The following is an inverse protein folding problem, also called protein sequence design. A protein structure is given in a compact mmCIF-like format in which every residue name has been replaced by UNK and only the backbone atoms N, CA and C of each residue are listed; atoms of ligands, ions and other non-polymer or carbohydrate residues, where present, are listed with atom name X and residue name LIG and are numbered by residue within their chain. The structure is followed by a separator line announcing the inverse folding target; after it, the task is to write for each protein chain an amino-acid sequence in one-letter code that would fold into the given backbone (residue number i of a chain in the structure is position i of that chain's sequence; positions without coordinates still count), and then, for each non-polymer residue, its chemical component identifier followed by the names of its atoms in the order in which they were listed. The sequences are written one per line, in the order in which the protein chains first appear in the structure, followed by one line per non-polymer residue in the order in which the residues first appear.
data_IF_859528528549
#
_entry.id   IF_859528528549
#
_cell.length_a   1.000
_cell.length_b   1.000
_cell.length_c   1.000
_cell.angle_alpha   90.00
_cell.angle_beta   90.00
_cell.angle_gamma   90.00
#
_symmetry.space_group_name_H-M   'P 1'
#
loop_
_entity.id
_entity.type
_entity.pdbx_description
1 polymer ?
#
# COMPACT_ATOMS: atom_id res chain seq x y z
N UNK A 1 -0.71 7.75 -17.06
CA UNK A 1 -1.71 7.36 -15.80
C UNK A 1 -2.99 6.82 -16.46
N UNK A 2 -3.58 7.25 -17.49
CA UNK A 2 -5.18 6.42 -18.01
C UNK A 2 -5.11 5.42 -18.51
N UNK A 3 -3.80 5.33 -19.74
CA UNK A 3 -3.10 4.16 -20.32
C UNK A 3 -2.70 3.17 -19.05
N UNK A 4 -2.24 3.46 -18.19
CA UNK A 4 -1.60 2.16 -16.84
C UNK A 4 -3.13 1.64 -16.72
N UNK A 5 -4.69 2.05 -16.72
CA UNK A 5 -5.60 1.60 -15.72
C UNK A 5 -6.55 1.43 -17.05
N UNK A 6 -6.47 1.67 -18.06
CA UNK A 6 -6.51 1.37 -19.78
C UNK A 6 -6.31 -0.46 -19.83
N UNK A 7 -5.15 -0.86 -19.13
CA UNK A 7 -4.21 -2.05 -19.22
C UNK A 7 -4.90 -2.78 -18.16
N UNK A 8 -4.84 -2.49 -17.33
CA UNK A 8 -5.56 -3.18 -15.92
C UNK A 8 -7.04 -3.47 -16.18
N UNK A 9 -7.40 -2.93 -16.49
CA UNK A 9 -9.44 -2.87 -17.00
C UNK A 9 -9.13 -4.29 -18.03
N UNK A 10 -7.95 -3.94 -18.98
CA UNK A 10 -8.47 -4.88 -19.85
C UNK A 10 -7.35 -6.59 -19.27
N UNK A 11 -6.57 -6.44 -18.82
CA UNK A 11 -6.16 -7.71 -17.96
C UNK A 11 -7.27 -8.39 -16.91
N UNK A 12 -7.96 -7.26 -16.12
CA UNK A 12 -9.36 -7.53 -15.45
C UNK A 12 -10.42 -7.93 -16.11
N UNK A 13 -10.80 -7.85 -17.25
CA UNK A 13 -11.80 -8.47 -17.93
C UNK A 13 -11.00 -9.78 -18.76
N UNK A 14 -9.43 -9.89 -18.99
CA UNK A 14 -9.02 -11.21 -19.60
C UNK A 14 -9.15 -11.95 -18.29
N UNK A 15 -9.13 -11.85 -17.30
CA UNK A 15 -9.00 -12.87 -15.91
C UNK A 15 -10.74 -13.15 -15.84
N UNK A 16 -11.33 -12.50 -15.65
CA UNK A 16 -12.87 -12.76 -15.57
C UNK A 16 -13.24 -13.90 -16.98
N UNK A 17 -12.99 -13.11 -17.57
CA UNK A 17 -13.18 -14.40 -19.30
C UNK A 17 -12.67 -15.84 -18.69
N UNK A 18 -11.42 -16.10 -18.45
CA UNK A 18 -10.71 -16.79 -18.23
C UNK A 18 -11.31 -18.07 -17.16
N UNK A 19 -11.92 -17.11 -15.90
CA UNK A 19 -12.56 -17.43 -14.89
C UNK A 19 -14.18 -18.00 -15.43
N UNK A 20 -14.87 -17.54 -16.39
CA UNK A 20 -16.21 -18.29 -16.73
C UNK A 20 -16.05 -19.28 -17.38
N UNK A 21 -14.68 -19.42 -18.36
CA UNK A 21 -14.45 -20.69 -19.55
C UNK A 21 -14.24 -21.70 -18.80
N UNK A 22 -13.72 -22.01 -17.49
CA UNK A 22 -13.73 -23.29 -16.54
C UNK A 22 -14.73 -23.93 -16.22
N UNK A 23 -16.01 -23.44 -16.31
CA UNK A 23 -17.21 -23.74 -15.66
C UNK A 23 -18.17 -24.51 -16.63
N UNK A 24 -17.76 -25.73 -17.66
CA UNK A 24 -18.44 -26.57 -18.61
C UNK A 24 -18.67 -27.74 -17.55
N UNK A 25 -19.96 -28.06 -17.09
CA UNK A 25 -20.71 -29.00 -16.34
C UNK A 25 -20.32 -30.49 -17.16
N UNK A 26 -19.39 -30.46 -18.31
CA UNK A 26 -19.49 -31.88 -18.81
C UNK A 26 -18.47 -32.68 -18.56
N UNK A 27 -17.56 -32.38 -17.06
CA UNK A 27 -16.61 -33.72 -16.89
C UNK A 27 -15.33 -34.28 -17.79
N UNK A 28 -15.00 -33.55 -18.88
CA UNK A 28 -14.23 -33.80 -19.56
C UNK A 28 -12.92 -33.00 -19.35
N UNK A 29 -12.44 -33.08 -18.15
CA UNK A 29 -11.01 -32.43 -17.43
C UNK A 29 -9.62 -32.70 -18.66
N UNK A 30 -9.91 -31.50 -19.76
CA UNK A 30 -9.01 -31.23 -20.55
C UNK A 30 -7.82 -30.73 -19.45
N UNK A 31 -6.73 -31.52 -19.68
CA UNK A 31 -5.88 -30.79 -19.15
C UNK A 31 -5.42 -30.21 -19.66
N UNK A 32 -5.21 -29.41 -20.56
CA UNK A 32 -5.20 -27.89 -21.34
C UNK A 32 -5.78 -26.98 -20.75
N UNK A 33 -6.78 -27.35 -20.61
CA UNK A 33 -8.20 -25.85 -20.17
C UNK A 33 -7.21 -25.59 -18.73
N UNK A 34 -7.32 -26.65 -18.28
CA UNK A 34 -6.26 -26.35 -16.44
C UNK A 34 -5.06 -25.85 -16.13
N UNK A 35 -4.15 -26.01 -17.54
CA UNK A 35 -3.21 -25.57 -17.65
C UNK A 35 -3.29 -23.77 -18.34
N UNK A 36 -4.48 -23.75 -18.98
CA UNK A 36 -4.33 -22.12 -19.39
C UNK A 36 -5.03 -21.42 -18.18
N UNK A 37 -5.79 -21.89 -17.45
CA UNK A 37 -6.89 -21.01 -16.51
C UNK A 37 -5.78 -20.62 -15.77
N UNK A 38 -4.72 -21.89 -14.98
CA UNK A 38 -3.69 -21.37 -14.05
C UNK A 38 -2.80 -20.14 -14.40
N UNK A 39 -2.36 -20.54 -15.97
CA UNK A 39 -1.73 -19.74 -16.42
C UNK A 39 -2.05 -18.04 -16.52
N UNK A 40 -3.35 -17.92 -16.92
CA UNK A 40 -4.02 -16.63 -16.90
C UNK A 40 -4.50 -16.11 -15.43
N UNK A 41 -4.27 -16.72 -14.60
CA UNK A 41 -4.51 -16.20 -13.02
C UNK A 41 -2.88 -16.29 -12.57
N UNK A 42 -1.99 -16.87 -12.98
CA UNK A 42 -0.73 -16.54 -12.90
C UNK A 42 -0.34 -15.16 -13.46
N UNK A 43 -0.58 -15.15 -14.72
CA UNK A 43 -0.29 -13.55 -15.40
C UNK A 43 -1.18 -12.03 -14.82
N UNK A 44 -2.31 -12.72 -15.09
CA UNK A 44 -2.84 -11.56 -13.85
C UNK A 44 -2.61 -11.16 -12.27
N UNK A 45 -2.50 -11.74 -11.42
CA UNK A 45 -1.42 -11.57 -10.02
C UNK A 45 -0.36 -10.52 -10.82
N UNK A 46 0.33 -11.14 -11.87
CA UNK A 46 1.97 -10.75 -11.93
C UNK A 46 1.38 -9.32 -12.98
N UNK A 47 0.42 -8.95 -13.77
CA UNK A 47 -0.37 -7.84 -14.23
C UNK A 47 -0.28 -6.88 -13.35
N UNK A 48 -1.06 -7.31 -12.35
CA UNK A 48 -1.72 -6.22 -11.11
C UNK A 48 -0.41 -5.92 -10.48
N UNK A 49 -0.06 -6.47 -9.87
CA UNK A 49 1.50 -6.16 -9.40
C UNK A 49 2.16 -5.39 -10.06
N UNK A 50 2.67 -5.82 -11.40
CA UNK A 50 3.73 -4.50 -12.14
C UNK A 50 2.68 -3.21 -12.27
N UNK A 51 1.81 -3.56 -12.71
CA UNK A 51 0.94 -2.14 -12.68
C UNK A 51 0.79 -1.00 -11.45
N UNK A 52 0.63 -1.86 -9.65
CA UNK A 52 1.10 -1.02 -9.21
C UNK A 52 2.23 -0.54 -8.89
N UNK A 53 3.53 -0.83 -9.15
CA UNK A 53 4.77 -0.88 -9.20
C UNK A 53 5.16 0.30 -10.25
N UNK A 54 4.32 0.27 -11.58
CA UNK A 54 4.42 0.98 -12.48
C UNK A 54 3.72 2.48 -12.27
N UNK A 55 2.67 2.82 -11.46
CA UNK A 55 2.28 3.51 -11.05
C UNK A 55 2.95 4.61 -10.28
N UNK A 56 3.74 3.52 -8.89
CA UNK A 56 4.49 4.59 -8.04
C UNK A 56 5.74 4.54 -8.83
N UNK A 57 6.51 4.17 -9.41
CA UNK A 57 7.51 4.84 -10.30
C UNK A 57 7.39 5.78 -10.98
N UNK A 58 6.10 6.04 -11.67
CA UNK A 58 5.72 7.16 -12.53
C UNK A 58 5.19 8.67 -11.48
N UNK A 59 5.30 8.35 -10.25
CA UNK A 59 4.44 9.18 -9.76
C UNK A 59 6.18 9.73 -9.23
N UNK A 60 7.23 8.98 -8.79
CA UNK A 60 8.13 9.44 -8.41
C UNK A 60 8.98 9.62 -9.62
N UNK A 61 9.38 9.63 -10.69
CA UNK A 61 9.83 10.16 -11.85
C UNK A 61 8.92 11.75 -12.31
N UNK A 62 7.64 11.60 -11.84
CA UNK A 62 7.07 12.65 -12.36
C UNK A 62 7.31 14.33 -11.76
N UNK A 63 7.62 13.25 -10.02
CA UNK A 63 7.77 14.41 -8.59
C UNK A 63 9.49 14.79 -9.22
N UNK A 64 10.12 14.22 -9.15
CA UNK A 64 11.45 14.37 -9.36
C UNK A 64 11.82 15.72 -10.89
N UNK A 65 11.39 14.77 -12.01
CA UNK A 65 11.13 15.93 -13.18
C UNK A 65 10.46 17.17 -13.02
N UNK A 66 9.70 17.24 -12.24
CA UNK A 66 8.67 18.76 -11.91
C UNK A 66 9.23 19.15 -11.05
N UNK A 67 10.28 18.87 -9.93
CA UNK A 67 11.03 19.68 -8.76
C UNK A 67 12.00 19.85 -8.97
N UNK A 68 12.97 19.08 -9.48
CA UNK A 68 14.52 18.83 -9.76
C UNK A 68 15.08 19.57 -11.15
N UNK A 69 13.96 18.86 -12.71
CA UNK A 69 14.59 19.40 -14.05
C UNK A 69 14.12 20.56 -14.00
N UNK A 70 14.53 20.86 -15.34
CA UNK A 70 14.28 21.77 -16.21
C UNK A 70 12.73 22.88 -15.54
N UNK A 71 11.44 21.59 -15.91
CA UNK A 71 10.80 22.11 -14.85
C UNK A 71 10.56 22.59 -14.10
N UNK A 72 11.24 22.05 -13.09
CA UNK A 72 11.56 23.38 -11.48
C UNK A 72 12.01 24.41 -12.10
N UNK A 73 12.62 24.80 -12.52
CA UNK A 73 13.20 26.17 -12.73
C UNK A 73 11.96 27.06 -12.79
N UNK A 74 10.43 26.83 -13.85
CA UNK A 74 9.83 27.28 -13.80
C UNK A 74 8.82 27.52 -12.33
N UNK A 75 8.79 26.27 -12.15
CA UNK A 75 8.06 26.09 -10.95
C UNK A 75 8.39 27.02 -10.29
N UNK A 76 9.79 27.35 -9.59
CA UNK A 76 10.18 28.30 -8.50
C UNK A 76 10.30 29.29 -8.94
N UNK A 77 10.16 29.87 -9.77
CA UNK A 77 10.04 31.86 -10.13
C UNK A 77 8.53 31.61 -10.00
N UNK A 78 7.41 30.92 -9.92
CA UNK A 78 6.03 31.23 -9.81
C UNK A 78 6.36 32.20 -8.15
N UNK A 79 4.92 33.36 -7.95
CA UNK A 79 5.39 34.09 -6.92
C UNK A 79 4.39 33.37 -5.34
N UNK A 80 5.27 31.62 -5.37
CA UNK A 80 4.25 30.93 -4.53
C UNK A 80 4.82 30.22 -3.70
N UNK A 81 4.84 30.34 -2.02
CA UNK A 81 5.93 29.62 -1.35
C UNK A 81 6.00 27.97 -1.78
N UNK A 82 7.08 27.83 -1.75
CA UNK A 82 8.29 26.37 -1.97
C UNK A 82 7.33 25.30 -1.08
N UNK A 83 6.88 25.35 -0.12
CA UNK A 83 6.20 24.63 0.94
C UNK A 83 4.70 24.22 0.33
N UNK A 84 3.73 25.48 -0.10
CA UNK A 84 2.79 25.26 -0.96
C UNK A 84 2.90 24.30 -2.20
N UNK A 85 3.92 24.63 -3.00
CA UNK A 85 4.02 24.02 -4.18
C UNK A 85 4.39 22.02 -4.22
N UNK A 86 5.62 21.78 -2.97
CA UNK A 86 5.88 20.82 -2.25
C UNK A 86 4.35 19.71 -1.79
N UNK A 87 3.37 20.80 -1.27
CA UNK A 87 2.08 20.01 -0.36
C UNK A 87 0.98 19.21 -1.70
N UNK A 88 0.92 20.57 -2.78
CA UNK A 88 0.17 20.47 -3.88
C UNK A 88 0.46 19.17 -4.95
N UNK A 89 1.73 19.15 -5.09
CA UNK A 89 2.43 17.86 -5.90
C UNK A 89 2.51 16.49 -4.70
N UNK A 90 2.01 16.18 -3.60
CA UNK A 90 2.48 15.89 -2.15
C UNK A 90 0.94 15.05 -2.57
N UNK A 91 -0.23 15.88 -2.36
CA UNK A 91 -1.73 15.96 -2.93
C UNK A 91 -2.30 15.28 -3.74
N UNK A 92 -1.76 15.69 -4.87
CA UNK A 92 -2.09 15.49 -6.47
C UNK A 92 -1.73 13.83 -6.09
N UNK A 93 -0.11 13.49 -6.20
CA UNK A 93 0.12 11.90 -5.85
C UNK A 93 -0.32 11.25 -5.38
N UNK A 94 -1.00 11.18 -3.87
CA UNK A 94 -1.80 10.93 -3.06
C UNK A 94 -2.90 10.51 -3.86
N UNK A 95 -3.62 10.99 -4.63
CA UNK A 95 -4.91 11.38 -5.00
C UNK A 95 -4.61 9.89 -6.26
N UNK A 96 -3.58 10.31 -6.94
CA UNK A 96 -3.55 9.69 -7.86
C UNK A 96 -3.10 7.76 -7.42
N UNK A 97 -2.43 7.83 -6.69
CA UNK A 97 -2.36 6.52 -5.54
C UNK A 97 -2.84 5.46 -4.98
N UNK A 98 -4.30 6.39 -4.53
CA UNK A 98 -5.59 6.08 -3.67
C UNK A 98 -6.67 5.26 -4.99
N UNK A 99 -6.38 6.32 -6.06
CA UNK A 99 -7.30 5.71 -7.29
C UNK A 99 -7.08 4.81 -7.99
N UNK A 100 -5.55 4.18 -8.19
CA UNK A 100 -4.51 3.04 -8.47
C UNK A 100 -5.22 2.04 -7.12
N UNK A 101 -5.13 2.50 -5.78
CA UNK A 101 -5.61 0.98 -5.04
C UNK A 101 -7.11 0.76 -5.64
N UNK A 102 -7.98 1.65 -5.36
CA UNK A 102 -9.24 1.43 -5.46
C UNK A 102 -9.79 0.51 -6.76
N UNK A 103 -8.98 0.78 -8.13
CA UNK A 103 -9.14 0.55 -9.23
C UNK A 103 -8.76 -1.17 -9.05
N UNK A 104 -7.47 -1.42 -8.39
CA UNK A 104 -6.92 -2.59 -7.89
C UNK A 104 -8.27 -3.11 -7.12
N UNK A 105 -8.30 -2.95 -5.95
CA UNK A 105 -9.32 -3.63 -5.43
C UNK A 105 -10.61 -4.26 -5.86
N UNK A 106 -11.64 -2.84 -6.81
CA UNK A 106 -12.48 -3.51 -7.76
C UNK A 106 -12.03 -4.60 -8.24
N UNK A 107 -11.01 -4.57 -9.17
CA UNK A 107 -10.17 -5.48 -10.00
C UNK A 107 -10.25 -6.85 -9.55
N UNK A 108 -9.69 -7.27 -8.33
CA UNK A 108 -9.73 -8.22 -7.22
C UNK A 108 -11.34 -8.82 -6.70
N UNK A 109 -11.97 -7.58 -6.55
CA UNK A 109 -13.50 -8.16 -6.56
C UNK A 109 -13.98 -8.83 -7.49
N UNK A 110 -13.76 -7.91 -8.55
CA UNK A 110 -14.71 -8.39 -9.67
C UNK A 110 -14.42 -10.27 -9.98
N UNK A 111 -12.97 -10.63 -10.17
CA UNK A 111 -12.57 -11.86 -10.08
C UNK A 111 -13.11 -12.75 -9.10
N UNK A 112 -13.09 -12.13 -7.82
CA UNK A 112 -14.26 -13.15 -6.52
C UNK A 112 -15.03 -13.28 -6.70
N UNK A 113 -16.05 -12.53 -7.39
CA UNK A 113 -17.64 -12.61 -7.88
C UNK A 113 -17.37 -13.34 -9.20
N UNK A 114 -16.16 -13.75 -9.90
CA UNK A 114 -16.68 -14.27 -11.10
C UNK A 114 -15.52 -15.93 -11.01
N UNK A 115 -15.20 -16.11 -9.74
CA UNK A 115 -15.23 -17.21 -9.06
C UNK A 115 -15.94 -18.15 -8.13
N UNK A 116 -17.09 -17.23 -7.51
CA UNK A 116 -18.13 -17.59 -6.70
C UNK A 116 -19.45 -17.21 -7.26
N UNK A 117 -19.42 -18.36 -8.17
CA UNK A 117 -20.82 -18.06 -8.76
C UNK A 117 -22.64 -18.84 -7.75
N UNK A 118 -21.90 -19.11 -6.20
CA UNK A 118 -22.91 -19.58 -5.67
C UNK A 118 -22.67 -18.35 -4.16
N UNK A 119 -22.27 -17.69 -3.94
CA UNK A 119 -21.69 -16.58 -2.91
C UNK A 119 -23.19 -16.07 -2.92
N UNK A 120 -23.84 -16.51 -1.86
CA UNK A 120 -25.34 -15.46 -1.27
C UNK A 120 -24.51 -14.76 -0.44
N UNK A 121 -25.16 -13.44 -0.57
CA UNK A 121 -24.15 -12.24 0.38
C UNK A 121 -24.75 -12.16 1.59
N UNK A 122 -25.88 -12.46 2.10
CA UNK A 122 -26.53 -12.15 3.06
C UNK A 122 -26.01 -12.98 3.96
N UNK A 123 -26.06 -14.63 4.20
CA UNK A 123 -25.85 -15.78 4.89
C UNK A 123 -24.18 -15.97 5.10
N UNK A 124 -23.26 -15.47 4.33
CA UNK A 124 -22.14 -16.39 4.23
C UNK A 124 -21.54 -14.72 4.50
N UNK A 125 -22.20 -13.43 4.63
CA UNK A 125 -21.12 -12.15 5.53
C UNK A 125 -22.15 -11.83 6.86
N UNK A 126 -22.88 -12.25 7.45
CA UNK A 126 -23.17 -12.72 8.44
C UNK A 126 -22.36 -13.04 9.29
N UNK A 127 -21.84 -14.58 8.86
CA UNK A 127 -21.47 -15.55 9.35
C UNK A 127 -20.26 -14.87 9.38
N UNK A 128 -19.51 -14.73 8.17
CA UNK A 128 -18.22 -13.66 8.67
C UNK A 128 -17.89 -12.71 9.48
N UNK A 129 -18.62 -11.74 9.80
CA UNK A 129 -19.09 -11.14 10.59
C UNK A 129 -18.37 -11.16 11.88
N UNK A 130 -19.37 -12.67 12.63
CA UNK A 130 -19.15 -13.54 13.68
C UNK A 130 -18.30 -13.72 13.90
N UNK A 131 -17.52 -14.57 13.09
CA UNK A 131 -16.17 -15.30 12.71
C UNK A 131 -15.42 -14.00 13.31
N UNK A 132 -15.32 -13.16 12.67
CA UNK A 132 -14.22 -11.88 12.72
C UNK A 132 -14.09 -11.80 13.90
N UNK A 133 -15.42 -11.13 15.00
CA UNK A 133 -15.76 -10.30 16.13
C UNK A 133 -15.19 -11.32 16.74
N UNK A 134 -15.24 -12.85 17.12
CA UNK A 134 -15.07 -13.34 17.93
C UNK A 134 -13.21 -13.72 17.59
N UNK A 135 -12.49 -13.58 16.32
CA UNK A 135 -10.91 -13.87 16.66
C UNK A 135 -10.28 -12.31 16.93
N UNK A 136 -10.90 -11.41 15.92
CA UNK A 136 -9.81 -10.39 16.36
C UNK A 136 -11.18 -9.26 17.50
N UNK A 137 -12.27 -9.47 18.37
CA UNK A 137 -12.13 -9.07 19.24
C UNK A 137 -12.61 -7.38 18.93
N UNK A 138 -12.80 -7.08 17.79
CA UNK A 138 -13.43 -5.61 17.17
C UNK A 138 -14.74 -6.29 16.22
N UNK A 139 -15.46 -5.12 15.90
CA UNK A 139 -16.20 -5.14 14.90
C UNK A 139 -15.90 -5.26 13.39
N UNK A 140 -16.46 -5.88 12.64
CA UNK A 140 -15.78 -5.89 11.09
C UNK A 140 -15.86 -4.30 11.04
N UNK A 141 -16.94 -3.55 11.14
CA UNK A 141 -17.03 -2.22 10.51
C UNK A 141 -15.71 -0.96 11.10
N UNK A 142 -15.55 -1.18 12.42
CA UNK A 142 -14.37 -0.56 13.16
C UNK A 142 -12.85 -1.26 12.45
N UNK A 143 -12.42 -2.23 12.26
CA UNK A 143 -11.73 -2.67 11.45
C UNK A 143 -11.42 -2.49 9.93
N UNK A 144 -12.68 -2.14 9.79
CA UNK A 144 -12.57 -1.91 8.23
C UNK A 144 -12.47 -0.30 7.79
N UNK A 145 -12.70 0.62 9.23
CA UNK A 145 -12.54 1.88 9.06
C UNK A 145 -11.14 2.10 9.19
N UNK A 146 -10.27 1.56 10.46
CA UNK A 146 -9.13 1.20 10.74
C UNK A 146 -8.35 1.03 9.85
N UNK A 147 -8.64 -0.02 8.91
CA UNK A 147 -8.18 -0.83 7.61
C UNK A 147 -7.80 0.32 6.26
N UNK A 148 -8.75 1.05 5.91
CA UNK A 148 -9.18 2.38 5.31
C UNK A 148 -8.13 3.92 5.93
N UNK A 149 -8.08 3.24 7.12
CA UNK A 149 -6.99 4.62 7.80
C UNK A 149 -5.23 4.31 7.60
N UNK A 150 -5.06 3.56 7.90
CA UNK A 150 -3.94 2.44 7.57
C UNK A 150 -3.30 2.46 6.49
N UNK A 151 -4.42 2.40 5.03
CA UNK A 151 -3.79 2.32 3.79
C UNK A 151 -3.81 4.01 3.30
N UNK A 152 -4.51 4.78 3.90
CA UNK A 152 -4.35 5.86 3.35
C UNK A 152 -2.56 7.00 4.13
N UNK A 153 -2.21 6.19 5.42
CA UNK A 153 -1.48 6.69 5.95
C UNK A 153 0.08 5.77 5.26
N UNK A 154 -0.54 4.95 5.37
CA UNK A 154 1.10 4.07 4.38
C UNK A 154 1.51 4.69 3.01
N UNK A 155 0.49 4.92 2.16
CA UNK A 155 0.43 5.59 0.88
C UNK A 155 1.20 6.43 0.95
N UNK A 156 1.20 7.59 2.42
CA UNK A 156 1.26 8.77 2.65
C UNK A 156 2.63 8.97 2.74
N UNK A 157 3.36 7.91 3.70
CA UNK A 157 4.62 7.22 3.81
C UNK A 157 5.61 7.14 3.26
N UNK A 158 4.77 5.62 2.54
CA UNK A 158 5.97 5.30 1.01
C UNK A 158 5.96 6.65 -0.12
N UNK A 159 4.96 7.53 -0.35
CA UNK A 159 5.08 8.81 -1.08
C UNK A 159 6.52 10.02 -0.59
N UNK A 160 6.18 10.01 1.21
CA UNK A 160 7.47 11.03 1.56
C UNK A 160 8.43 10.53 1.53
N UNK A 161 8.70 9.02 1.76
CA UNK A 161 10.38 8.35 1.78
C UNK A 161 10.40 8.61 0.78
N UNK A 162 9.77 8.50 -0.55
CA UNK A 162 10.89 8.70 -2.06
C UNK A 162 10.70 10.25 -2.38
N UNK A 163 10.15 10.76 -1.80
CA UNK A 163 10.34 12.23 -2.26
C UNK A 163 11.50 12.89 -1.35
N UNK A 164 11.87 12.17 -0.11
CA UNK A 164 12.75 12.59 0.36
C UNK A 164 13.92 11.69 0.29
N UNK A 165 13.97 10.55 -0.25
CA UNK A 165 15.11 10.11 -1.31
C UNK A 165 15.27 10.78 -2.53
N UNK A 166 14.77 11.28 -3.04
CA UNK A 166 15.11 12.24 -4.12
C UNK A 166 15.21 12.93 -4.17
N UNK A 167 14.87 13.99 -3.00
CA UNK A 167 15.45 15.24 -2.53
C UNK A 167 17.08 15.11 -1.85
N UNK A 168 17.44 14.07 -1.50
CA UNK A 168 18.98 13.92 -0.80
C UNK A 168 19.46 13.69 -1.96
N UNK A 169 19.15 12.91 -3.15
CA UNK A 169 19.86 12.22 -4.27
C UNK A 169 20.31 14.02 -4.95
N UNK A 170 19.89 15.03 -4.86
CA UNK A 170 19.94 16.21 -5.60
C UNK A 170 21.27 16.88 -4.72
N UNK A 171 21.69 16.24 -3.37
CA UNK A 171 22.64 16.84 -2.65
C UNK A 171 24.29 16.47 -3.17
N UNK A 172 24.34 15.44 -4.20
CA UNK A 172 25.06 14.66 -4.77
C UNK A 172 25.62 15.38 -5.95
N UNK A 173 26.88 15.83 -6.43
CA UNK A 173 26.52 16.26 -7.81
C UNK A 173 26.93 15.41 -8.98
N UNK A 174 27.64 14.32 -8.51
CA UNK A 174 28.08 13.32 -10.17
C UNK A 174 27.40 12.54 -10.31
N UNK A 175 26.39 11.75 -9.15
CA UNK A 175 25.85 10.63 -9.40
C UNK A 175 24.41 10.48 -8.45
N UNK A 176 23.47 11.78 -9.39
CA UNK A 176 21.92 12.25 -8.72
C UNK A 176 20.95 10.97 -8.77
N UNK A 177 21.07 10.63 -9.65
CA UNK A 177 20.14 8.96 -9.31
C UNK A 177 20.53 8.07 -8.95
N UNK A 178 21.46 7.98 -8.74
CA UNK A 178 21.89 6.60 -7.21
C UNK A 178 22.41 6.83 -6.37
N UNK A 179 22.49 8.54 -6.28
CA UNK A 179 22.23 8.89 -4.66
C UNK A 179 20.71 8.52 -4.30
N UNK A 180 19.86 8.75 -4.99
CA UNK A 180 18.62 9.14 -4.49
C UNK A 180 18.45 7.13 -4.46
N UNK A 181 18.99 6.83 -5.10
CA UNK A 181 18.06 5.14 -5.15
C UNK A 181 18.75 4.49 -3.56
N UNK A 182 19.71 4.57 -3.58
CA UNK A 182 20.53 4.30 -2.47
C UNK A 182 20.49 4.95 -1.16
N UNK A 183 19.72 6.56 -0.77
CA UNK A 183 19.01 6.74 -0.09
C UNK A 183 17.87 6.39 0.14
N UNK A 184 16.75 6.07 -1.01
CA UNK A 184 15.41 5.28 -0.62
C UNK A 184 15.88 3.80 0.20
N UNK A 185 16.90 3.18 -0.49
CA UNK A 185 16.61 1.60 0.05
C UNK A 185 17.28 1.90 1.38
N UNK A 186 18.57 2.88 1.59
CA UNK A 186 18.61 3.04 3.15
C UNK A 186 17.41 3.13 4.33
N UNK A 187 16.38 4.49 3.71
CA UNK A 187 15.28 4.61 4.70
C UNK A 187 14.46 3.50 4.65
N UNK A 188 14.32 3.12 3.43
CA UNK A 188 13.12 1.42 3.45
C UNK A 188 14.20 0.43 4.16
N UNK A 189 15.27 -0.19 4.27
CA UNK A 189 15.87 -0.94 5.49
C UNK A 189 16.12 -0.09 6.97
N UNK A 190 15.90 0.92 7.18
CA UNK A 190 15.97 1.06 8.60
C UNK A 190 14.27 1.42 9.21
N UNK A 191 13.39 1.31 8.12
CA UNK A 191 12.35 1.65 8.33
C UNK A 191 11.60 0.30 9.06
N UNK A 192 12.06 -0.98 8.02
CA UNK A 192 11.80 -2.15 8.18
C UNK A 192 12.61 -2.56 9.81
N UNK A 193 13.74 -2.28 9.62
CA UNK A 193 13.98 -2.85 11.35
C UNK A 193 13.48 -2.26 12.19
N UNK A 194 13.37 -1.00 12.16
CA UNK A 194 12.85 -0.21 13.56
C UNK A 194 11.04 -0.64 13.03
N UNK A 195 10.37 -1.19 12.58
CA UNK A 195 9.41 -1.29 12.34
C UNK A 195 9.13 -2.98 13.19
N UNK A 196 10.16 -3.99 12.55
CA UNK A 196 10.35 -5.06 13.17
C UNK A 196 10.16 -5.04 14.69
N UNK A 197 11.31 -4.28 15.14
CA UNK A 197 11.52 -4.34 16.57
C UNK A 197 10.12 -3.53 17.07
N UNK A 198 9.84 -2.92 16.90
CA UNK A 198 8.45 -2.07 17.37
C UNK A 198 7.41 -3.28 17.09
N UNK A 199 6.83 -4.11 16.58
CA UNK A 199 5.82 -5.51 16.68
C UNK A 199 6.02 -6.64 17.12
N UNK A 200 8.09 -6.77 17.72
CA UNK A 200 8.46 -7.66 18.41
C UNK A 200 7.65 -7.35 19.57
N UNK A 201 8.01 -6.49 19.55
CA UNK A 201 8.39 -5.77 21.38
C UNK A 201 6.73 -5.65 21.55
N UNK A 202 5.57 -5.20 21.40
CA UNK A 202 4.83 -4.60 21.02
C UNK A 202 3.48 -6.05 20.90
N UNK A 203 4.05 -7.28 20.44
CA UNK A 203 4.17 -8.45 20.61
C UNK A 203 4.11 -9.45 22.29
N UNK A 204 5.35 -9.18 22.81
CA UNK A 204 5.62 -9.81 23.52
C UNK A 204 5.27 -9.20 25.02
N UNK A 205 4.95 -8.20 24.76
CA UNK A 205 4.36 -7.28 25.71
C UNK A 205 2.41 -7.23 26.09
N UNK A 206 1.94 -7.39 24.86
CA UNK A 206 0.76 -7.58 24.17
C UNK A 206 0.74 -9.03 25.42
N UNK A 207 1.01 -10.32 25.07
CA UNK A 207 1.41 -11.53 25.83
C UNK A 207 1.38 -11.73 27.26
N UNK A 208 2.54 -10.91 27.55
CA UNK A 208 3.17 -10.66 29.02
C UNK A 208 2.26 -10.47 29.79
N UNK A 209 1.24 -9.08 29.42
CA UNK A 209 0.26 -8.39 30.15
C UNK A 209 -0.91 -9.49 30.13
N UNK A 210 -1.22 -10.13 29.40
CA UNK A 210 -2.48 -11.05 29.28
C UNK A 210 -2.35 -12.40 30.19
N UNK A 211 -1.29 -12.86 30.02
CA UNK A 211 -0.83 -14.09 31.03
C UNK A 211 -0.61 -13.76 32.60
N UNK A 212 -1.21 -12.49 33.09
CA UNK A 212 -1.23 -12.17 34.56
C UNK A 212 -2.65 -12.33 34.93
N UNK A 213 -3.68 -12.05 33.84
CA UNK A 213 -5.12 -12.13 33.90
C UNK A 213 -5.69 -13.51 33.92
N UNK A 214 -4.83 -14.82 33.67
CA UNK A 214 -5.42 -15.80 33.32
C UNK A 214 -6.21 -16.58 34.87
N UNK A 215 -7.71 -16.30 34.09
CA UNK A 215 -8.79 -17.27 34.60
C UNK A 215 -9.42 -18.33 33.89
N UNK A 216 -9.01 -19.54 34.10
CA UNK A 216 -9.35 -20.67 33.14
C UNK A 216 -11.14 -20.45 32.61
N UNK A 217 -10.59 -20.65 31.31
CA UNK A 217 -12.01 -20.88 30.53
C UNK A 217 -12.22 -19.85 29.22
N UNK A 218 -11.45 -18.48 29.14
CA UNK A 218 -11.95 -17.89 28.19
C UNK A 218 -10.81 -16.98 27.52
N UNK A 219 -9.44 -17.56 27.94
CA UNK A 219 -8.34 -16.28 27.80
C UNK A 219 -7.69 -16.55 26.33
N UNK A 220 -7.94 -17.49 25.51
CA UNK A 220 -6.88 -17.57 24.21
C UNK A 220 -7.50 -16.23 23.14
N UNK A 221 -8.50 -16.34 23.15
CA UNK A 221 -9.29 -15.24 21.96
C UNK A 221 -8.91 -14.02 22.85
N UNK A 222 -8.89 -13.63 23.65
CA UNK A 222 -9.18 -11.75 24.47
C UNK A 222 -7.53 -11.82 24.39
N UNK A 223 -6.71 -12.46 24.78
CA UNK A 223 -4.92 -12.17 24.43
C UNK A 223 -5.03 -12.19 22.91
N UNK A 224 -5.59 -12.62 22.12
CA UNK A 224 -5.00 -12.45 20.61
C UNK A 224 -5.58 -11.73 19.89
N UNK A 225 -7.18 -10.89 20.17
CA UNK A 225 -7.57 -9.89 20.01
C UNK A 225 -7.25 -8.50 20.82
N UNK A 226 -6.42 -8.32 22.16
CA UNK A 226 -6.07 -7.33 22.55
C UNK A 226 -4.69 -6.94 22.09
N UNK A 227 -3.57 -7.99 21.75
CA UNK A 227 -2.51 -8.31 21.03
C UNK A 227 -2.58 -7.74 19.76
N UNK A 228 -3.15 -8.33 18.65
CA UNK A 228 -3.69 -7.95 17.63
C UNK A 228 -3.32 -6.16 17.59
N UNK A 229 -4.33 -5.96 18.66
CA UNK A 229 -5.02 -4.30 18.12
C UNK A 229 -4.15 -3.47 18.81
N UNK A 230 -3.21 -3.89 19.67
CA UNK A 230 -1.76 -3.15 19.85
C UNK A 230 -0.65 -3.03 19.30
N UNK A 231 -0.56 -3.94 18.29
CA UNK A 231 0.58 -4.08 17.48
C UNK A 231 0.09 -3.16 16.32
N UNK A 232 -1.39 -3.41 15.79
CA UNK A 232 -2.00 -2.36 14.83
C UNK A 232 -1.84 -0.94 15.47
N UNK A 233 -1.99 -0.09 16.14
CA UNK A 233 -2.09 0.81 16.96
C UNK A 233 -0.20 0.96 17.24
N UNK A 234 0.49 0.44 17.36
CA UNK A 234 1.90 0.63 17.25
C UNK A 234 2.71 0.83 15.86
N UNK A 235 1.97 -0.02 15.06
CA UNK A 235 2.32 0.37 13.65
C UNK A 235 2.09 1.44 13.20
N UNK A 236 0.80 2.07 13.39
CA UNK A 236 0.45 3.23 12.86
C UNK A 236 0.99 4.56 13.53
N UNK A 237 1.25 4.53 15.27
CA UNK A 237 2.10 5.42 15.50
C UNK A 237 3.02 5.70 14.66
N UNK A 238 3.94 4.72 14.52
CA UNK A 238 5.24 4.52 13.90
C UNK A 238 5.28 5.47 12.63
N UNK A 239 3.94 4.68 11.62
CA UNK A 239 3.79 4.89 10.42
C UNK A 239 3.89 6.77 10.13
N UNK A 240 2.74 7.48 11.14
CA UNK A 240 2.73 9.04 11.45
C UNK A 240 4.21 9.30 11.47
N UNK A 241 5.26 9.06 12.58
CA UNK A 241 6.14 9.54 13.11
C UNK A 241 7.12 8.88 11.86
N UNK A 242 7.16 8.48 11.22
CA UNK A 242 8.35 8.23 9.74
C UNK A 242 7.62 9.27 8.81
N UNK A 243 6.47 9.77 8.68
CA UNK A 243 5.83 10.70 7.82
C UNK A 243 6.43 12.03 8.18
N UNK A 244 6.43 12.34 9.10
CA UNK A 244 6.63 13.26 9.84
C UNK A 244 8.33 13.79 9.98
N UNK A 245 9.00 13.14 9.72
CA UNK A 245 10.17 12.64 9.67
C UNK A 245 10.88 13.01 8.14
N UNK A 246 10.54 12.32 7.16
CA UNK A 246 10.52 12.67 6.16
C UNK A 246 10.05 13.45 5.39
N UNK A 247 8.50 14.20 5.91
CA UNK A 247 8.35 15.63 5.50
C UNK A 247 9.37 16.66 5.68
N UNK A 248 9.59 16.82 7.39
CA UNK A 248 10.65 17.82 7.93
C UNK A 248 11.88 17.64 6.76
N UNK A 249 12.56 16.30 6.31
CA UNK A 249 13.88 16.17 5.44
C UNK A 249 13.54 16.41 4.17
N UNK A 250 12.56 16.48 3.69
CA UNK A 250 12.01 17.08 2.41
C UNK A 250 12.16 18.86 2.33
N UNK A 251 11.16 18.95 3.56
CA UNK A 251 11.45 21.01 3.58
C UNK A 251 12.49 21.33 3.83
N UNK A 252 13.57 20.81 4.58
CA UNK A 252 14.46 21.09 4.87
C UNK A 252 15.34 21.06 3.98
N UNK A 253 15.98 20.28 2.45
CA UNK A 253 16.25 20.40 1.47
C UNK A 253 15.80 20.85 0.71
N UNK A 254 14.62 21.12 0.79
CA UNK A 254 13.93 22.19 -0.45
C UNK A 254 14.55 23.58 -0.38
N UNK A 255 14.18 23.69 1.08
CA UNK A 255 14.29 25.36 1.49
C UNK A 255 16.07 25.75 1.67
N UNK A 256 16.96 24.62 1.98
CA UNK A 256 18.31 25.49 1.94
C UNK A 256 19.12 24.39 1.06
N UNK A 257 19.57 23.89 -0.07
CA UNK A 257 19.96 23.03 -0.31
C UNK A 257 19.33 22.93 -2.58
N UNK A 258 18.45 23.72 -3.11
CA UNK A 258 17.57 23.54 -3.72
C UNK A 258 19.24 23.95 -5.00
N UNK A 259 19.86 23.02 -5.21
CA UNK A 259 20.84 23.63 -6.32
C UNK A 259 19.71 23.58 -7.74
N UNK A 260 19.43 23.83 -8.45
CA UNK A 260 18.63 24.32 -10.22
C UNK A 260 19.73 24.09 -11.10
N UNK A 261 20.44 23.18 -11.36
CA UNK A 261 21.37 22.84 -12.64
C UNK A 261 20.49 22.55 -13.43
#
# INVERSE_FOLDING_TARGET
MFIIYGVMAFVTILGCIAMYGDSDPAGTENQLQEIFFTAAMVFYVLGVFALFVISYVYMCVRFYNTMYSDQGYLTHTLPVGQMSIFNVKLLVSLCWLMLSLIIMFVSIFALGCAANRGFSFDADFDMLMVDFQNLFGMSLHTFSIYMIFAMILSCLQYLLMVFASGSIGQLFTKHKVGASIGAGIVFYMSGQIVSSIILVLTGYFGVMNNVNVVTYNATENVTFSTTVSSMLFSGSLFSIIECVIFYIVCMVIIKKHLNLE
#
